data_IF_717902117996
#
_entry.id   IF_717902117996
#
_cell.length_a   1.000
_cell.length_b   1.000
_cell.length_c   1.000
_cell.angle_alpha   90.00
_cell.angle_beta   90.00
_cell.angle_gamma   90.00
#
_symmetry.space_group_name_H-M   'P 1'
#
loop_
_entity.id
_entity.type
_entity.pdbx_description
1 polymer ?
#
# COMPACT_ATOMS: atom_id res chain seq x y z
N UNK A 1 5.63 12.14 14.75
CA UNK A 1 5.36 10.74 14.02
C UNK A 1 3.91 11.40 13.80
N UNK A 2 3.22 11.55 12.47
CA UNK A 2 2.08 11.99 12.11
C UNK A 2 0.83 11.03 12.79
N UNK A 3 0.14 11.90 13.16
CA UNK A 3 -1.54 11.20 13.94
C UNK A 3 -1.77 10.10 12.60
N UNK A 4 -2.32 8.79 13.04
CA UNK A 4 -3.42 8.28 12.95
C UNK A 4 -4.72 9.10 12.26
N UNK A 5 -5.02 9.75 12.68
CA UNK A 5 -6.19 10.80 12.42
C UNK A 5 -6.52 12.03 11.62
N UNK A 6 -5.08 11.83 10.35
CA UNK A 6 -4.85 13.20 9.95
C UNK A 6 -5.81 12.76 8.59
N UNK A 7 -5.86 11.72 7.90
CA UNK A 7 -6.15 11.33 6.52
C UNK A 7 -7.33 10.53 6.75
N UNK A 8 -7.93 9.92 8.29
CA UNK A 8 -9.53 9.98 8.24
C UNK A 8 -9.90 11.55 8.66
N UNK A 9 -9.60 12.77 9.27
CA UNK A 9 -10.08 14.39 8.65
C UNK A 9 -10.15 14.66 7.19
N UNK A 10 -8.93 13.93 6.55
CA UNK A 10 -8.88 14.73 5.07
C UNK A 10 -10.29 13.76 4.08
N UNK A 11 -10.54 12.42 4.58
CA UNK A 11 -11.13 12.28 3.90
C UNK A 11 -12.99 12.25 4.94
N UNK A 12 -13.13 13.14 5.63
CA UNK A 12 -14.58 13.38 6.18
C UNK A 12 -14.48 14.89 5.71
N UNK A 13 -13.64 15.55 5.30
CA UNK A 13 -13.40 17.09 4.47
C UNK A 13 -14.02 17.30 3.16
N UNK A 14 -13.32 16.24 2.58
CA UNK A 14 -13.54 15.64 1.01
C UNK A 14 -14.98 15.21 1.12
N UNK A 15 -15.66 14.43 1.94
CA UNK A 15 -16.58 13.91 1.59
C UNK A 15 -17.57 15.35 2.01
N UNK A 16 -17.57 16.39 3.05
CA UNK A 16 -18.08 17.19 2.95
C UNK A 16 -17.98 18.14 1.92
N UNK A 17 -16.82 18.29 1.56
CA UNK A 17 -16.90 19.20 0.04
C UNK A 17 -18.15 18.48 -1.16
N UNK A 18 -18.05 16.74 -1.33
CA UNK A 18 -19.02 16.54 -1.89
C UNK A 18 -20.24 16.81 -1.68
N UNK A 19 -20.39 16.50 -0.47
CA UNK A 19 -22.44 17.15 -0.09
C UNK A 19 -22.66 18.24 -0.11
N UNK A 20 -22.09 19.67 0.04
CA UNK A 20 -22.28 20.60 0.47
C UNK A 20 -21.32 21.70 -1.09
N UNK A 21 -22.31 22.12 -2.50
CA UNK A 21 -21.47 22.79 -3.14
C UNK A 21 -21.19 24.62 -2.92
N UNK A 22 -21.08 24.59 -1.79
CA UNK A 22 -21.13 26.32 -1.16
C UNK A 22 -20.19 25.92 -0.25
N UNK A 23 -19.46 25.29 0.09
CA UNK A 23 -18.29 24.62 0.97
C UNK A 23 -17.56 24.81 0.14
N UNK A 24 -16.43 26.02 0.76
CA UNK A 24 -15.22 25.73 0.11
C UNK A 24 -13.88 24.98 0.68
N UNK A 25 -12.64 24.73 -0.32
CA UNK A 25 -11.88 24.11 0.66
C UNK A 25 -11.00 24.37 1.39
N UNK A 26 -11.17 26.45 1.61
CA UNK A 26 -10.32 26.37 2.62
C UNK A 26 -11.37 26.69 4.06
N UNK A 27 -12.39 26.46 3.60
CA UNK A 27 -13.33 26.55 4.99
C UNK A 27 -13.53 25.36 5.68
N UNK A 28 -13.46 24.15 4.27
CA UNK A 28 -13.50 22.79 5.19
C UNK A 28 -12.39 22.49 5.54
N UNK A 29 -11.06 22.90 5.30
CA UNK A 29 -9.84 22.65 5.73
C UNK A 29 -9.59 23.52 6.96
N UNK A 30 -10.15 24.89 7.12
CA UNK A 30 -10.47 25.17 8.36
C UNK A 30 -11.34 24.27 10.02
N UNK A 31 -12.42 23.94 9.13
CA UNK A 31 -13.34 23.16 10.05
C UNK A 31 -13.01 21.68 10.65
N UNK A 32 -12.23 21.20 9.38
CA UNK A 32 -11.68 19.90 9.86
C UNK A 32 -9.92 19.60 10.57
N UNK A 33 -9.99 21.24 10.77
CA UNK A 33 -8.54 21.54 10.98
C UNK A 33 -7.29 20.82 10.38
N UNK A 34 -7.51 20.41 8.86
CA UNK A 34 -6.65 20.28 8.02
C UNK A 34 -5.63 20.82 7.04
N UNK A 35 -4.67 20.95 7.46
CA UNK A 35 -3.64 22.46 6.24
C UNK A 35 -4.52 22.13 4.76
N UNK A 36 -4.64 23.50 4.38
CA UNK A 36 -5.28 23.74 3.15
C UNK A 36 -4.87 23.07 2.03
N UNK A 37 -3.02 22.90 2.38
CA UNK A 37 -2.17 22.22 1.02
C UNK A 37 -2.37 20.65 0.83
N UNK A 38 -2.76 20.18 1.80
CA UNK A 38 -2.58 18.94 2.03
C UNK A 38 -4.13 18.00 1.62
N UNK A 39 -5.20 19.20 2.36
CA UNK A 39 -6.61 18.83 1.48
C UNK A 39 -6.62 18.69 0.23
N UNK A 40 -5.71 20.13 -0.74
CA UNK A 40 -6.16 20.51 -1.84
C UNK A 40 -4.71 19.61 -2.95
N UNK A 41 -4.17 18.90 -2.68
CA UNK A 41 -3.68 17.86 -2.75
C UNK A 41 -4.30 16.85 -3.17
N UNK A 42 -5.02 15.85 -2.11
CA UNK A 42 -5.99 15.19 -2.26
C UNK A 42 -7.37 15.06 -2.82
N UNK A 43 -7.87 15.88 -3.25
CA UNK A 43 -8.79 16.74 -4.29
C UNK A 43 -8.42 16.22 -5.18
N UNK A 44 -6.95 16.75 -5.54
CA UNK A 44 -6.53 16.43 -6.80
C UNK A 44 -5.86 15.17 -7.29
N UNK A 45 -6.59 14.18 -6.43
CA UNK A 45 -6.34 12.39 -5.84
C UNK A 45 -4.47 12.23 -5.69
N UNK A 46 -3.83 13.01 -5.51
CA UNK A 46 -2.75 12.87 -4.63
C UNK A 46 -2.59 12.34 -3.63
N UNK A 47 -2.00 11.11 -3.24
CA UNK A 47 -2.06 10.41 -2.14
C UNK A 47 -0.80 10.77 -1.31
N UNK A 48 -1.17 10.04 -0.20
CA UNK A 48 -0.02 10.05 1.15
C UNK A 48 1.16 9.31 0.68
N UNK A 49 2.43 10.03 0.53
CA UNK A 49 3.55 9.28 0.92
C UNK A 49 3.56 7.97 1.84
N UNK A 50 3.11 7.63 2.49
CA UNK A 50 2.63 6.52 3.18
C UNK A 50 1.48 5.63 2.55
N UNK A 51 0.14 6.37 1.98
CA UNK A 51 -0.54 5.38 0.97
C UNK A 51 0.20 5.21 -0.25
N UNK A 52 0.86 5.71 -0.43
CA UNK A 52 1.73 5.74 -2.10
C UNK A 52 2.27 4.63 -2.74
N UNK A 53 2.04 3.59 -3.14
CA UNK A 53 2.63 2.61 -3.93
C UNK A 53 3.67 2.99 -4.36
N UNK A 54 5.62 2.53 -3.19
CA UNK A 54 6.61 2.62 -3.48
C UNK A 54 7.03 2.23 -4.79
N UNK A 55 7.62 3.26 -5.44
CA UNK A 55 8.67 3.30 -6.94
C UNK A 55 9.18 1.89 -7.09
N UNK A 56 10.20 1.08 -6.01
CA UNK A 56 10.64 -0.10 -5.91
C UNK A 56 9.47 -1.38 -6.05
N UNK A 57 8.14 -1.33 -6.32
CA UNK A 57 6.65 -1.86 -6.17
C UNK A 57 7.20 -2.82 -7.90
N UNK A 58 7.73 -3.76 -8.33
CA UNK A 58 7.67 -4.28 -9.44
C UNK A 58 6.77 -5.28 -9.81
N UNK A 59 5.69 -5.21 -8.89
CA UNK A 59 4.25 -6.16 -9.09
C UNK A 59 3.46 -5.13 -8.92
N UNK A 60 2.10 -5.54 -9.89
CA UNK A 60 1.18 -5.31 -9.50
C UNK A 60 0.33 -5.52 -8.25
N UNK A 61 -1.26 -5.17 -7.59
CA UNK A 61 -1.50 -5.19 -6.44
C UNK A 61 -2.29 -6.87 -6.63
N UNK A 62 -2.83 -7.40 -7.53
CA UNK A 62 -3.12 -8.74 -7.66
C UNK A 62 -2.00 -9.78 -7.99
N UNK A 63 -0.97 -9.14 -7.86
CA UNK A 63 0.15 -10.01 -8.53
C UNK A 63 1.22 -10.37 -6.75
N UNK A 64 0.88 -9.37 -6.10
CA UNK A 64 1.58 -9.18 -4.66
C UNK A 64 0.20 -10.06 -3.85
N UNK A 65 -1.00 -10.06 -4.02
CA UNK A 65 -2.05 -10.59 -3.60
C UNK A 65 -1.84 -12.35 -3.50
N UNK A 66 -1.54 -12.42 -4.75
CA UNK A 66 -1.22 -14.07 -4.97
C UNK A 66 -0.26 -14.64 -4.37
N UNK A 67 1.01 -13.77 -4.65
CA UNK A 67 2.01 -14.13 -3.60
C UNK A 67 1.36 -14.30 -2.00
N UNK A 68 1.14 -13.53 -1.37
CA UNK A 68 0.47 -13.45 -0.38
C UNK A 68 -0.49 -14.78 -0.30
N UNK A 69 -1.42 -15.01 -1.22
CA UNK A 69 -1.69 -16.09 -0.86
C UNK A 69 -1.26 -17.82 -0.72
N UNK A 70 -0.48 -17.36 -1.81
CA UNK A 70 0.73 -19.04 -2.03
C UNK A 70 1.37 -19.27 -0.40
N UNK A 71 2.37 -18.07 0.05
CA UNK A 71 2.64 -18.09 1.45
C UNK A 71 1.69 -18.61 2.31
N UNK A 72 0.45 -17.89 2.37
CA UNK A 72 -0.61 -18.59 3.44
C UNK A 72 -1.23 -19.62 2.83
N UNK A 73 -0.63 -20.17 1.96
CA UNK A 73 -1.24 -21.73 1.67
C UNK A 73 -0.48 -22.46 1.84
N UNK A 74 1.09 -22.30 1.95
CA UNK A 74 2.21 -22.88 2.23
C UNK A 74 2.55 -23.43 3.65
N UNK A 75 2.26 -22.03 4.54
CA UNK A 75 2.16 -22.06 6.30
C UNK A 75 0.44 -23.11 6.43
N UNK A 76 -0.17 -22.86 5.64
CA UNK A 76 -1.42 -24.42 6.30
C UNK A 76 -1.51 -24.99 5.90
N UNK A 77 0.00 -25.92 4.90
CA UNK A 77 0.24 -27.46 4.88
C UNK A 77 1.14 -27.80 5.91
N UNK A 78 1.77 -26.70 6.58
CA UNK A 78 2.87 -26.80 7.91
C UNK A 78 4.13 -26.61 7.17
N UNK A 79 4.27 -26.01 5.63
CA UNK A 79 5.53 -25.92 5.31
C UNK A 79 6.01 -24.50 5.91
N UNK A 80 7.38 -24.24 6.15
CA UNK A 80 7.47 -22.65 6.46
C UNK A 80 7.67 -22.11 5.51
N UNK A 81 7.47 -20.60 5.36
CA UNK A 81 7.69 -20.38 3.98
C UNK A 81 8.97 -19.38 4.17
N UNK A 82 9.94 -19.93 2.72
CA UNK A 82 11.08 -19.68 3.23
C UNK A 82 10.85 -17.88 2.15
N UNK A 83 12.08 -16.94 2.20
CA UNK A 83 12.04 -15.96 1.76
C UNK A 83 12.39 -16.24 0.02
N UNK A 84 13.41 -17.51 -0.22
CA UNK A 84 13.60 -17.76 -1.37
C UNK A 84 12.47 -18.93 -2.31
N UNK A 85 11.47 -18.89 -1.54
CA UNK A 85 10.30 -19.62 -2.43
C UNK A 85 9.11 -18.36 -2.80
N UNK A 86 9.47 -17.04 -1.92
CA UNK A 86 8.75 -16.04 -2.48
C UNK A 86 9.50 -15.46 -3.79
N UNK A 87 11.16 -15.45 -3.53
CA UNK A 87 11.86 -14.61 -4.95
C UNK A 87 11.44 -15.78 -6.22
N UNK A 88 11.47 -17.06 -6.16
CA UNK A 88 10.82 -17.41 -7.63
C UNK A 88 9.55 -17.64 -7.78
N UNK A 89 8.91 -17.54 -7.33
CA UNK A 89 7.31 -17.11 -6.94
C UNK A 89 7.00 -15.91 -8.04
N UNK A 90 8.04 -14.86 -7.29
CA UNK A 90 7.97 -13.11 -7.80
C UNK A 90 8.16 -13.60 -9.46
N UNK A 91 9.51 -14.52 -9.54
CA UNK A 91 10.59 -14.11 -10.68
C UNK A 91 9.63 -14.82 -11.89
N UNK A 92 9.21 -15.94 -11.75
CA UNK A 92 8.33 -16.85 -12.54
C UNK A 92 7.07 -15.75 -12.94
N UNK A 93 6.17 -14.89 -12.17
CA UNK A 93 5.22 -14.15 -12.63
C UNK A 93 6.32 -12.88 -13.45
N UNK A 94 7.04 -12.46 -13.41
CA UNK A 94 7.73 -11.56 -13.98
C UNK A 94 8.67 -12.09 -15.39
N UNK A 95 8.64 -13.55 -15.75
CA UNK A 95 9.21 -14.15 -16.27
C UNK A 95 7.73 -14.50 -17.68
N UNK A 96 6.58 -14.49 -17.32
CA UNK A 96 5.67 -14.17 -17.70
C UNK A 96 5.21 -13.23 -18.40
N UNK A 97 5.89 -12.02 -17.81
CA UNK A 97 5.74 -10.15 -18.02
C UNK A 97 7.06 -10.26 -19.17
N UNK A 98 7.85 -10.92 -19.80
CA UNK A 98 8.97 -10.56 -19.96
C UNK A 98 9.87 -9.47 -19.54
N UNK A 99 9.91 -9.49 -17.79
CA UNK A 99 10.41 -8.09 -17.04
C UNK A 99 11.31 -8.74 -16.14
N UNK A 100 12.66 -7.85 -16.19
CA UNK A 100 13.14 -8.69 -15.25
C UNK A 100 13.25 -8.89 -13.76
N UNK A 101 13.96 -10.24 -13.55
CA UNK A 101 13.88 -10.59 -12.11
C UNK A 101 14.02 -9.57 -11.11
N UNK A 102 13.67 -10.06 -10.20
CA UNK A 102 13.08 -9.40 -9.06
C UNK A 102 14.80 -9.22 -8.11
N UNK A 103 15.25 -8.16 -7.48
CA UNK A 103 16.63 -8.29 -6.86
C UNK A 103 16.77 -9.17 -5.65
N UNK A 104 17.92 -9.07 -5.01
CA UNK A 104 18.48 -9.92 -3.96
C UNK A 104 17.59 -9.31 -2.76
N UNK A 105 17.78 -8.34 -2.46
CA UNK A 105 16.59 -7.29 -1.75
C UNK A 105 15.16 -7.62 -1.18
N UNK A 106 14.66 -8.07 -2.31
CA UNK A 106 13.20 -7.62 -2.58
C UNK A 106 12.44 -8.15 -1.81
N UNK A 107 12.51 -10.08 -1.68
CA UNK A 107 12.16 -11.01 -0.75
C UNK A 107 11.78 -10.54 0.84
N UNK A 108 12.87 -9.71 1.18
CA UNK A 108 12.64 -9.04 2.56
C UNK A 108 12.24 -8.17 2.63
N UNK A 109 11.94 -7.30 1.77
CA UNK A 109 11.63 -6.03 1.83
C UNK A 109 9.86 -6.48 1.68
N UNK A 110 9.68 -7.32 0.60
CA UNK A 110 8.35 -7.80 0.37
C UNK A 110 7.45 -8.07 1.95
N UNK A 111 8.25 -9.12 2.59
CA UNK A 111 7.96 -9.53 3.70
C UNK A 111 7.92 -8.67 4.62
N UNK A 112 8.63 -7.52 4.62
CA UNK A 112 8.68 -6.58 6.08
C UNK A 112 7.51 -5.22 5.51
N UNK A 113 7.05 -5.19 4.41
CA UNK A 113 6.19 -4.53 3.95
C UNK A 113 4.44 -5.18 4.45
N UNK A 114 4.31 -6.69 4.13
CA UNK A 114 3.42 -7.21 4.40
C UNK A 114 3.24 -7.43 5.67
N UNK A 115 2.40 -6.96 7.07
CA UNK A 115 3.06 -6.85 8.11
C UNK A 115 1.90 -8.25 8.70
N UNK A 116 1.08 -8.55 7.60
CA UNK A 116 0.24 -10.01 8.10
C UNK A 116 1.36 -11.46 7.44
N UNK A 117 2.36 -10.58 6.78
CA UNK A 117 3.13 -12.38 6.43
C UNK A 117 4.32 -12.21 7.75
N UNK A 118 4.30 -11.12 8.57
CA UNK A 118 5.44 -11.31 9.72
C UNK A 118 5.37 -12.22 10.82
N UNK A 119 4.18 -12.56 10.69
CA UNK A 119 3.64 -14.00 12.17
C UNK A 119 3.79 -15.10 11.46
N UNK A 120 4.42 -15.33 10.25
CA UNK A 120 4.73 -16.79 9.24
C UNK A 120 6.24 -16.82 8.73
N UNK A 121 7.30 -16.17 8.98
CA UNK A 121 8.33 -16.21 9.27
C UNK A 121 8.61 -15.77 9.97
N UNK A 122 9.55 -17.52 10.36
CA UNK A 122 10.38 -16.74 12.11
C UNK A 122 11.43 -17.13 11.98
#
# INVERSE_FOLDING_TARGET
MSDPNIEARILLALRALQNDPKLSLRRAAGIYQVRYWTLHRRQKGILSTRDSIPKSRKLSDLEEQIIVQFILDLDSRGFPPRLRCVEEMANRLLADRETPPVGKRWASNFVKRHKDLKTHFF
#
